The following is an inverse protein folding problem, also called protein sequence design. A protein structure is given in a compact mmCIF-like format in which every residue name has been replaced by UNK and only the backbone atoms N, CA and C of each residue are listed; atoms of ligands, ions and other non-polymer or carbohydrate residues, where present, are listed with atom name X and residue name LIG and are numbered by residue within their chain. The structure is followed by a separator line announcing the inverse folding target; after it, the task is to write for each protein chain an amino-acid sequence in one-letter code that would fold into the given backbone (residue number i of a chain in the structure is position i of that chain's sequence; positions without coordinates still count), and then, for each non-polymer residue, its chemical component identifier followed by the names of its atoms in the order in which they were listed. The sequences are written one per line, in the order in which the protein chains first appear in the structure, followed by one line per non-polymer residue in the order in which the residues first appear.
data_IF_602976577706
#
_entry.id   IF_602976577706
#
_cell.length_a   1.000
_cell.length_b   1.000
_cell.length_c   1.000
_cell.angle_alpha   90.00
_cell.angle_beta   90.00
_cell.angle_gamma   90.00
#
_symmetry.space_group_name_H-M   'P 1'
#
loop_
_entity.id
_entity.type
_entity.pdbx_description
1 polymer ?
#
# COMPACT_ATOMS: atom_id res chain seq x y z
N UNK A 1 8.75 -30.44 34.41
CA UNK A 1 8.42 -29.95 33.51
C UNK A 1 7.19 -28.24 33.62
N UNK A 2 7.01 -27.45 33.45
CA UNK A 2 6.45 -26.39 34.12
C UNK A 2 5.99 -25.72 32.81
N UNK A 3 4.84 -25.72 32.35
CA UNK A 3 4.19 -25.33 31.20
C UNK A 3 3.91 -23.64 31.37
N UNK A 4 4.53 -22.67 30.88
CA UNK A 4 3.90 -21.06 31.06
C UNK A 4 2.86 -20.78 30.39
N UNK A 5 1.71 -20.99 30.59
CA UNK A 5 0.34 -20.41 29.85
C UNK A 5 1.13 -18.71 29.87
N UNK A 6 1.22 -18.43 28.60
CA UNK A 6 1.11 -17.14 28.10
C UNK A 6 0.14 -16.34 28.07
N UNK A 7 -0.84 -15.74 29.41
CA UNK A 7 -1.66 -14.70 29.39
C UNK A 7 -1.60 -13.62 27.98
N UNK A 8 -2.42 -13.37 27.00
CA UNK A 8 -2.74 -12.14 26.04
C UNK A 8 -2.67 -11.24 27.50
N UNK A 9 -2.67 -10.03 27.21
CA UNK A 9 -2.59 -8.74 28.11
C UNK A 9 -3.49 -8.09 27.47
N UNK A 10 -4.89 -8.17 28.41
CA UNK A 10 -6.23 -7.21 28.12
C UNK A 10 -5.96 -6.40 27.31
N UNK A 11 -6.64 -5.17 26.04
CA UNK A 11 -6.43 -4.03 25.67
C UNK A 11 -6.30 -3.03 27.29
N UNK A 12 -5.60 -2.06 27.18
CA UNK A 12 -5.16 -0.96 28.16
C UNK A 12 -5.55 -0.07 28.54
N UNK A 13 -7.24 0.21 27.69
CA UNK A 13 -7.48 2.09 27.83
C UNK A 13 -8.96 1.40 28.17
N UNK A 14 -10.02 2.39 29.23
CA UNK A 14 -11.25 2.39 29.16
C UNK A 14 -11.95 3.91 28.29
N UNK A 15 -12.05 3.74 27.06
CA UNK A 15 -12.89 4.65 26.60
C UNK A 15 -13.26 5.91 27.01
N UNK A 16 -13.11 7.14 27.56
CA UNK A 16 -13.53 7.90 28.34
C UNK A 16 -13.54 9.06 27.31
N UNK A 17 -14.96 9.47 26.83
CA UNK A 17 -15.33 10.36 25.96
C UNK A 17 -16.33 10.63 24.38
N UNK A 18 -16.95 11.34 24.68
CA UNK A 18 -18.59 11.06 23.68
C UNK A 18 -17.78 12.15 22.88
N UNK A 19 -16.90 11.72 22.02
CA UNK A 19 -16.75 12.21 20.76
C UNK A 19 -17.59 11.70 19.46
N UNK A 20 -17.46 12.31 18.31
CA UNK A 20 -18.24 11.36 17.48
C UNK A 20 -17.79 10.21 16.99
N UNK A 21 -18.16 8.95 17.32
CA UNK A 21 -17.70 7.92 16.99
C UNK A 21 -18.04 7.80 15.39
N UNK A 22 -16.69 8.06 14.86
CA UNK A 22 -16.40 7.51 13.32
C UNK A 22 -16.11 5.79 13.58
N UNK A 23 -17.15 5.78 12.62
CA UNK A 23 -17.28 4.13 12.82
C UNK A 23 -16.04 3.77 11.96
N UNK A 24 -15.62 2.74 12.92
CA UNK A 24 -14.58 2.01 12.45
C UNK A 24 -14.70 0.51 11.85
N UNK A 25 -13.83 0.59 10.40
CA UNK A 25 -14.18 -0.78 9.44
C UNK A 25 -13.76 -1.92 9.73
N UNK A 26 -14.32 -2.93 10.61
CA UNK A 26 -13.70 -3.66 11.24
C UNK A 26 -13.11 -4.82 10.05
N UNK A 27 -12.37 -5.68 9.93
CA UNK A 27 -11.42 -6.75 8.67
C UNK A 27 -12.98 -7.49 8.74
N UNK A 28 -13.62 -8.14 8.97
CA UNK A 28 -14.69 -8.75 8.35
C UNK A 28 -15.95 -7.94 7.77
N UNK A 29 -15.94 -7.32 7.58
CA UNK A 29 -17.09 -5.79 7.19
C UNK A 29 -16.26 -5.62 6.19
N UNK A 30 -15.16 -5.89 5.01
CA UNK A 30 -14.33 -5.93 4.18
C UNK A 30 -14.52 -7.21 3.06
N UNK A 31 -15.06 -6.60 1.86
CA UNK A 31 -15.90 -7.66 0.95
C UNK A 31 -13.93 -8.46 0.62
N UNK A 32 -14.30 -9.86 0.31
CA UNK A 32 -13.23 -10.71 -0.25
C UNK A 32 -13.18 -10.48 -1.79
N UNK A 33 -12.64 -11.05 -2.86
CA UNK A 33 -12.85 -11.00 -4.06
C UNK A 33 -13.72 -12.03 -4.50
N UNK A 34 -13.62 -13.13 -3.80
CA UNK A 34 -14.59 -13.84 -3.68
C UNK A 34 -16.01 -13.46 -4.07
N UNK A 35 -16.29 -12.79 -2.73
CA UNK A 35 -17.76 -12.15 -2.29
C UNK A 35 -17.93 -11.12 -3.71
N UNK A 36 -17.04 -10.06 -3.55
CA UNK A 36 -17.40 -9.64 -5.05
C UNK A 36 -17.60 -10.20 -5.95
N UNK A 37 -16.94 -10.77 -6.59
CA UNK A 37 -17.44 -11.63 -7.71
C UNK A 37 -18.57 -12.44 -7.34
N UNK A 38 -18.94 -13.07 -6.57
CA UNK A 38 -20.85 -13.33 -6.15
C UNK A 38 -22.28 -12.59 -6.61
N UNK A 39 -21.20 -10.99 -5.58
CA UNK A 39 -22.34 -10.03 -5.95
C UNK A 39 -22.37 -9.33 -7.30
N UNK A 40 -21.42 -10.17 -8.67
CA UNK A 40 -21.31 -9.32 -9.66
C UNK A 40 -20.64 -7.98 -9.97
N UNK A 41 -20.12 -7.51 -8.67
CA UNK A 41 -19.18 -6.08 -8.51
C UNK A 41 -17.92 -5.94 -9.37
N UNK A 42 -17.38 -7.33 -9.84
CA UNK A 42 -16.12 -8.08 -10.55
C UNK A 42 -16.47 -8.47 -11.48
N UNK A 43 -16.20 -8.06 -12.55
CA UNK A 43 -16.68 -9.31 -14.19
C UNK A 43 -15.87 -10.16 -14.43
N UNK A 44 -15.88 -11.46 -14.65
CA UNK A 44 -14.39 -11.77 -15.34
C UNK A 44 -13.90 -11.57 -16.37
N UNK A 45 -12.50 -11.48 -16.73
CA UNK A 45 -12.22 -11.12 -17.93
C UNK A 45 -12.64 -11.77 -19.29
N UNK A 46 -13.62 -10.84 -20.70
CA UNK A 46 -13.75 -11.40 -21.24
C UNK A 46 -12.91 -11.77 -22.00
N UNK A 47 -12.72 -13.21 -22.74
CA UNK A 47 -12.40 -14.05 -24.06
C UNK A 47 -11.30 -14.37 -24.04
N UNK A 48 -10.39 -14.51 -22.98
CA UNK A 48 -8.58 -15.15 -22.61
C UNK A 48 -8.89 -15.95 -21.74
N UNK A 49 -8.02 -17.05 -22.02
CA UNK A 49 -7.69 -17.72 -21.06
C UNK A 49 -6.84 -16.75 -19.66
N UNK A 50 -7.34 -17.10 -18.73
CA UNK A 50 -6.72 -16.07 -17.89
C UNK A 50 -4.91 -16.76 -17.45
N UNK A 51 -4.32 -15.28 -17.78
CA UNK A 51 -2.82 -15.52 -17.48
C UNK A 51 -2.31 -16.49 -15.90
N UNK A 52 -3.14 -16.31 -14.81
CA UNK A 52 -2.94 -16.98 -13.68
C UNK A 52 -3.85 -17.90 -13.47
N UNK A 53 -3.82 -18.92 -13.23
CA UNK A 53 -4.55 -19.66 -12.74
C UNK A 53 -5.50 -19.37 -11.44
N UNK A 54 -7.43 -19.49 -11.82
CA UNK A 54 -7.83 -19.55 -10.51
C UNK A 54 -7.71 -19.95 -9.26
N UNK A 55 -7.54 -19.83 -8.16
CA UNK A 55 -7.16 -19.97 -7.01
C UNK A 55 -8.74 -19.34 -5.77
N UNK A 56 -9.54 -20.19 -5.62
CA UNK A 56 -10.69 -19.89 -4.23
C UNK A 56 -9.66 -19.27 -3.31
N UNK A 57 -8.74 -19.68 -2.57
CA UNK A 57 -7.91 -19.13 -1.20
C UNK A 57 -7.11 -18.32 -1.40
N UNK A 58 -7.38 -17.69 -2.85
CA UNK A 58 -6.33 -16.16 -3.02
C UNK A 58 -7.16 -15.43 -3.13
N UNK A 59 -8.60 -15.76 -3.83
CA UNK A 59 -9.96 -14.79 -3.98
C UNK A 59 -10.78 -14.47 -2.52
N UNK A 60 -10.27 -15.24 -1.53
CA UNK A 60 -10.61 -14.94 0.06
C UNK A 60 -9.95 -14.06 0.32
N UNK A 61 -8.40 -14.13 0.27
CA UNK A 61 -7.12 -13.76 1.46
C UNK A 61 -7.31 -11.70 0.55
N UNK A 62 -7.46 -11.75 -0.54
CA UNK A 62 -7.57 -10.71 -1.63
C UNK A 62 -9.09 -9.63 -1.48
N UNK A 63 -8.92 -8.19 -1.20
CA UNK A 63 -10.17 -6.95 -0.88
C UNK A 63 -9.89 -5.91 -1.76
N UNK A 64 -10.28 -5.46 -2.06
CA UNK A 64 -10.92 -4.29 -2.45
C UNK A 64 -12.03 -3.42 -2.23
N UNK A 65 -11.43 -1.85 -1.52
CA UNK A 65 -12.75 -1.07 -1.33
C UNK A 65 -12.11 0.34 -1.49
N UNK A 66 -12.94 0.96 -1.43
CA UNK A 66 -13.37 2.58 -1.87
C UNK A 66 -13.24 3.03 -0.03
N UNK A 67 -12.20 3.71 0.54
CA UNK A 67 -12.66 3.84 2.34
C UNK A 67 -11.85 4.73 2.61
N UNK A 68 -11.82 5.39 3.82
CA UNK A 68 -10.96 6.29 4.31
C UNK A 68 -9.84 4.69 5.06
N UNK A 69 -8.68 4.83 4.76
CA UNK A 69 -7.33 4.04 5.15
C UNK A 69 -7.71 3.96 6.87
N UNK A 70 -7.88 5.57 7.28
CA UNK A 70 -7.38 6.19 8.83
C UNK A 70 -8.76 5.12 9.72
N UNK A 71 -10.04 4.69 8.98
CA UNK A 71 -10.88 4.19 9.65
C UNK A 71 -10.68 2.47 9.33
N UNK A 72 -9.82 1.81 8.52
CA UNK A 72 -9.62 0.42 8.95
C UNK A 72 -9.20 -0.26 10.50
N UNK A 73 -10.21 -1.00 10.77
CA UNK A 73 -9.77 -1.66 11.97
C UNK A 73 -9.12 -2.88 11.63
N UNK A 74 -7.89 -3.02 11.32
CA UNK A 74 -6.76 -4.17 10.88
C UNK A 74 -5.63 -4.02 11.54
N UNK A 75 -4.75 -4.76 11.43
CA UNK A 75 -3.22 -5.14 11.85
C UNK A 75 -2.23 -4.46 11.72
N UNK A 76 -2.13 -4.07 9.85
CA UNK A 76 -1.26 -2.55 9.90
C UNK A 76 -1.63 -2.13 8.32
N UNK A 77 -1.89 -0.54 8.35
CA UNK A 77 -1.90 0.23 7.34
C UNK A 77 -0.72 0.53 6.62
N UNK A 78 -0.51 0.47 5.19
CA UNK A 78 0.07 1.00 4.50
C UNK A 78 0.34 2.18 3.85
N UNK A 79 1.38 3.28 4.33
CA UNK A 79 1.29 4.96 4.28
C UNK A 79 1.55 5.15 2.69
N UNK A 80 1.44 6.07 1.79
CA UNK A 80 2.20 6.51 0.92
C UNK A 80 3.46 7.74 1.64
N UNK A 81 3.66 7.35 1.56
CA UNK A 81 5.03 8.17 2.48
C UNK A 81 5.88 9.18 1.44
N UNK A 82 6.55 10.14 1.91
CA UNK A 82 7.64 10.76 0.99
C UNK A 82 8.83 10.10 1.88
N UNK A 83 10.32 10.19 1.39
CA UNK A 83 11.54 9.98 1.61
C UNK A 83 12.49 10.57 2.83
N UNK A 84 11.63 11.54 4.01
CA UNK A 84 12.01 11.92 4.77
C UNK A 84 11.33 11.47 6.23
N UNK A 85 9.99 10.71 5.73
CA UNK A 85 8.61 9.93 7.05
C UNK A 85 8.31 10.53 7.77
N UNK A 86 8.37 12.46 7.48
CA UNK A 86 8.06 13.43 8.60
C UNK A 86 6.45 13.34 8.03
N UNK A 87 6.17 13.44 7.63
CA UNK A 87 4.59 13.51 6.93
C UNK A 87 4.16 14.17 5.86
N UNK A 88 3.51 14.58 5.52
CA UNK A 88 3.16 15.62 3.98
C UNK A 88 1.48 15.61 3.83
N UNK A 89 1.15 15.58 2.56
CA UNK A 89 0.09 15.86 1.85
C UNK A 89 -0.87 14.84 1.86
N UNK A 90 -1.98 14.74 1.94
CA UNK A 90 -3.25 13.34 1.24
C UNK A 90 -3.05 12.49 2.41
N UNK A 91 -3.04 11.44 1.94
CA UNK A 91 -3.37 9.85 2.49
C UNK A 91 -2.29 10.28 3.93
N UNK A 92 -0.78 10.01 3.27
CA UNK A 92 0.15 10.56 4.52
C UNK A 92 -0.05 11.78 5.59
N UNK A 93 -0.20 13.23 5.30
CA UNK A 93 -0.97 13.77 6.13
C UNK A 93 -2.46 13.22 7.14
N UNK A 94 -3.26 12.53 6.39
CA UNK A 94 -4.04 12.30 7.06
C UNK A 94 -3.87 11.18 7.64
N UNK A 95 -3.11 10.04 7.36
CA UNK A 95 -2.62 9.14 8.74
C UNK A 95 -1.61 9.99 9.54
N UNK A 96 -0.80 10.75 9.49
CA UNK A 96 -0.19 11.51 10.84
C UNK A 96 -1.32 12.21 11.76
N UNK A 97 -1.89 12.89 10.93
CA UNK A 97 -3.07 13.79 11.73
C UNK A 97 -4.34 12.33 12.68
N UNK A 98 -4.47 10.95 11.85
CA UNK A 98 -4.95 10.02 12.76
C UNK A 98 -4.42 9.57 13.76
N UNK A 99 -3.06 9.56 13.68
CA UNK A 99 -2.28 8.46 14.52
C UNK A 99 -1.71 9.44 15.99
N UNK A 100 -1.59 10.99 15.44
CA UNK A 100 -1.09 11.91 16.68
C UNK A 100 0.08 12.11 16.76
N UNK A 101 0.37 12.91 17.78
CA UNK A 101 2.05 13.31 17.64
C UNK A 101 2.96 12.21 17.53
N UNK A 102 3.04 11.19 18.65
CA UNK A 102 4.15 10.17 19.08
C UNK A 102 4.64 9.65 17.27
N UNK A 103 3.49 9.30 16.34
CA UNK A 103 3.94 9.22 15.27
C UNK A 103 4.86 10.14 14.64
N UNK A 104 5.00 10.97 14.59
CA UNK A 104 5.92 11.86 13.79
C UNK A 104 7.23 11.73 14.78
N UNK A 105 7.21 11.41 15.88
CA UNK A 105 8.41 11.23 17.17
C UNK A 105 8.90 10.04 16.69
N UNK A 106 8.29 9.04 16.48
CA UNK A 106 9.14 7.51 16.09
C UNK A 106 9.57 7.71 14.96
N UNK A 107 8.63 7.96 13.71
CA UNK A 107 9.43 8.42 12.17
C UNK A 107 10.84 9.13 12.28
N UNK A 108 11.23 10.17 12.96
CA UNK A 108 11.88 10.90 13.35
C UNK A 108 13.25 9.93 13.52
N UNK A 109 13.09 8.83 14.50
CA UNK A 109 13.90 7.77 14.84
C UNK A 109 14.61 7.13 13.38
N UNK A 110 14.04 6.98 12.58
CA UNK A 110 13.36 5.84 11.56
C UNK A 110 15.06 6.09 10.31
N UNK A 111 15.25 8.00 10.31
CA UNK A 111 16.43 8.58 9.62
C UNK A 111 15.85 8.43 8.02
N UNK A 112 14.56 8.30 7.66
CA UNK A 112 14.00 8.81 6.45
C UNK A 112 14.05 6.86 5.79
N UNK A 113 13.43 6.96 4.37
CA UNK A 113 13.39 5.52 4.19
C UNK A 113 13.62 5.82 2.32
N UNK A 114 14.45 4.66 1.70
CA UNK A 114 14.59 5.31 0.28
C UNK A 114 13.16 4.58 -0.73
N UNK A 115 13.72 5.24 -2.12
CA UNK A 115 12.27 4.62 -2.93
C UNK A 115 12.66 3.70 -3.54
N UNK A 116 11.37 2.86 -3.57
CA UNK A 116 10.95 1.00 -3.23
C UNK A 116 11.37 0.44 -2.49
N UNK A 117 11.20 1.39 -1.38
CA UNK A 117 11.21 0.44 0.30
C UNK A 117 10.29 0.91 1.18
N UNK A 118 9.96 0.44 2.50
CA UNK A 118 9.05 0.61 3.63
C UNK A 118 9.54 0.39 4.64
N UNK A 119 9.41 0.76 5.77
CA UNK A 119 9.58 1.07 7.34
C UNK A 119 8.20 0.97 8.19
N UNK A 120 8.52 0.40 9.26
CA UNK A 120 7.31 0.33 10.36
C UNK A 120 7.69 0.70 11.59
N UNK A 121 6.29 1.31 11.87
CA UNK A 121 5.79 2.34 13.07
C UNK A 121 5.00 1.38 14.05
N UNK A 122 4.79 2.15 14.83
CA UNK A 122 3.35 2.04 15.94
C UNK A 122 1.90 2.39 14.82
N UNK A 123 0.60 2.28 15.60
CA UNK A 123 -0.12 2.38 14.93
C UNK A 123 -0.86 3.74 16.04
N UNK A 124 -0.17 3.65 16.77
CA UNK A 124 -0.83 4.92 18.00
C UNK A 124 -2.05 5.13 18.38
N UNK A 125 -3.30 6.11 17.98
CA UNK A 125 -4.17 6.42 17.76
C UNK A 125 -5.63 6.00 16.82
N UNK A 126 -4.43 5.54 15.82
CA UNK A 126 -4.84 4.76 14.43
C UNK A 126 -5.78 3.33 15.07
N UNK A 127 -6.85 3.39 14.27
CA UNK A 127 -7.74 1.69 15.04
C UNK A 127 -6.80 0.34 14.01
N UNK A 128 -5.84 0.97 13.33
CA UNK A 128 -4.86 -0.63 13.06
C UNK A 128 -3.54 -0.33 14.05
N UNK A 129 -3.24 -1.53 14.26
CA UNK A 129 -1.89 -1.44 15.33
C UNK A 129 -0.65 -1.04 14.73
N UNK A 130 -0.11 -0.98 13.29
CA UNK A 130 0.81 -0.75 12.78
C UNK A 130 0.64 -0.08 11.72
N UNK A 131 1.71 0.56 11.17
CA UNK A 131 1.84 1.39 10.04
C UNK A 131 3.23 1.47 9.01
N UNK A 132 2.56 1.03 7.93
CA UNK A 132 4.21 0.89 7.04
C UNK A 132 4.37 1.47 6.00
N UNK A 133 5.39 2.25 6.17
CA UNK A 133 5.89 4.03 5.21
C UNK A 133 6.56 3.52 4.33
N UNK A 134 5.93 3.14 3.09
CA UNK A 134 5.92 2.78 1.76
C UNK A 134 6.20 4.23 0.98
N UNK A 135 7.90 4.18 0.40
CA UNK A 135 7.90 5.41 -0.37
C UNK A 135 8.06 5.27 -1.74
N UNK A 136 7.14 5.50 -2.77
CA UNK A 136 6.66 5.13 -3.66
C UNK A 136 7.17 6.15 -4.77
N UNK A 137 7.96 5.45 -6.08
CA UNK A 137 8.15 6.78 -6.88
C UNK A 137 7.52 7.91 -7.50
N UNK A 138 8.31 8.65 -7.89
CA UNK A 138 7.65 10.04 -8.50
C UNK A 138 7.25 9.55 -10.03
N UNK A 139 6.23 9.32 -10.32
CA UNK A 139 6.35 8.94 -12.10
C UNK A 139 7.22 9.26 -13.28
N UNK A 140 7.06 10.59 -12.94
CA UNK A 140 7.59 11.50 -14.05
C UNK A 140 9.25 11.26 -14.36
N UNK A 141 9.64 11.39 -13.15
CA UNK A 141 11.07 11.38 -12.39
C UNK A 141 12.09 9.79 -13.10
N UNK A 142 11.79 9.24 -13.74
CA UNK A 142 11.70 7.70 -14.12
C UNK A 142 11.39 7.04 -15.33
N UNK A 143 11.85 6.31 -15.83
CA UNK A 143 11.48 5.35 -16.89
C UNK A 143 10.56 4.37 -16.20
N UNK A 144 9.33 3.43 -17.11
CA UNK A 144 8.75 3.07 -17.28
C UNK A 144 9.06 1.46 -15.78
N UNK A 145 9.95 1.19 -16.59
CA UNK A 145 10.50 0.07 -15.96
C UNK A 145 11.48 0.35 -14.58
N UNK A 146 11.96 1.34 -14.37
CA UNK A 146 12.46 1.75 -12.94
C UNK A 146 11.00 2.01 -11.97
N UNK A 147 10.13 2.57 -12.78
CA UNK A 147 9.25 3.20 -11.48
C UNK A 147 8.28 1.47 -11.07
N UNK A 148 7.99 0.88 -12.04
CA UNK A 148 7.66 -0.37 -11.92
C UNK A 148 7.77 -1.19 -11.08
N UNK A 149 9.61 -1.57 -10.80
CA UNK A 149 10.53 -2.07 -10.44
C UNK A 149 10.08 -1.44 -8.91
N UNK A 150 10.77 -0.12 -8.58
CA UNK A 150 10.33 0.64 -7.10
C UNK A 150 9.14 0.28 -6.94
N UNK A 151 8.40 0.46 -7.56
CA UNK A 151 6.90 0.31 -7.08
C UNK A 151 6.45 -0.94 -6.71
N UNK A 152 6.84 -2.10 -7.15
CA UNK A 152 6.60 -3.35 -6.62
C UNK A 152 7.76 -3.70 -5.11
N UNK A 153 8.42 -3.01 -5.55
CA UNK A 153 9.56 -2.94 -4.25
C UNK A 153 9.00 -2.45 -3.19
N UNK A 154 7.84 -1.48 -2.95
CA UNK A 154 7.09 -0.56 -1.82
C UNK A 154 6.15 -1.81 -1.57
N UNK A 155 5.68 -2.69 -2.20
CA UNK A 155 4.46 -3.45 -2.02
C UNK A 155 5.03 -5.09 -1.51
N UNK A 156 6.33 -5.81 -2.00
CA UNK A 156 6.88 -6.22 -1.30
C UNK A 156 7.50 -6.26 -0.37
N UNK A 157 8.32 -5.20 0.28
CA UNK A 157 8.47 -5.03 1.48
C UNK A 157 7.77 -4.66 2.84
N UNK A 158 6.67 -4.60 2.20
CA UNK A 158 5.52 -3.87 2.78
C UNK A 158 5.05 -5.16 3.33
N UNK A 159 4.66 -6.11 2.89
CA UNK A 159 4.43 -7.43 2.96
C UNK A 159 5.89 -8.19 3.61
N UNK A 160 6.54 -7.93 3.50
CA UNK A 160 7.47 -8.93 4.17
C UNK A 160 7.52 -7.91 5.74
N UNK A 161 7.40 -7.17 5.68
CA UNK A 161 7.27 -5.99 7.31
C UNK A 161 5.62 -7.00 7.99
N UNK A 162 5.04 -6.75 7.47
CA UNK A 162 3.65 -7.28 7.56
C UNK A 162 4.06 -8.68 8.50
N UNK A 163 4.42 -9.35 8.08
CA UNK A 163 4.84 -10.78 8.44
C UNK A 163 5.58 -10.71 8.99
N UNK A 164 6.89 -9.97 8.96
CA UNK A 164 8.13 -10.51 10.42
C UNK A 164 7.19 -9.52 11.35
N UNK A 165 6.34 -8.59 11.84
CA UNK A 165 5.96 -8.23 12.67
C UNK A 165 4.65 -9.16 13.20
N UNK A 166 4.07 -10.10 12.78
CA UNK A 166 2.85 -10.90 13.15
C UNK A 166 1.76 -10.16 12.75
N UNK A 167 1.73 -9.46 11.43
CA UNK A 167 0.06 -8.68 11.36
C UNK A 167 -0.84 -10.06 10.22
N UNK A 168 -1.57 -9.93 10.43
CA UNK A 168 -2.52 -11.37 9.61
C UNK A 168 -2.91 -10.30 8.78
N UNK A 169 -3.51 -8.64 8.90
CA UNK A 169 -4.02 -8.01 8.04
C UNK A 169 -3.10 -6.87 7.29
N UNK A 170 -2.94 -6.99 6.13
CA UNK A 170 -2.83 -5.36 5.70
C UNK A 170 -3.03 -4.60 4.52
N UNK A 171 -4.19 -3.05 4.95
CA UNK A 171 -3.98 -2.53 3.46
C UNK A 171 -3.29 -1.27 3.61
N UNK A 172 -3.04 -1.54 1.65
CA UNK A 172 -2.94 -0.47 0.91
C UNK A 172 -3.66 0.29 0.77
N UNK A 173 -2.82 1.79 0.48
CA UNK A 173 -3.36 3.28 0.43
C UNK A 173 -2.97 2.99 -1.15
N UNK A 174 -3.49 3.53 -2.11
CA UNK A 174 -2.38 3.84 -3.63
C UNK A 174 -1.68 4.31 -3.72
N UNK A 175 -0.67 3.78 -3.65
CA UNK A 175 0.95 3.86 -3.74
C UNK A 175 1.18 4.77 -4.56
N UNK A 176 1.61 5.66 -4.79
CA UNK A 176 2.24 7.06 -5.92
C UNK A 176 1.08 7.51 -6.80
N UNK A 177 0.08 6.74 -6.48
CA UNK A 177 -1.44 7.41 -8.18
C UNK A 177 -1.61 8.94 -7.34
N UNK A 178 -0.95 9.26 -6.57
CA UNK A 178 -1.45 10.94 -6.01
C UNK A 178 -0.37 11.83 -6.78
N UNK A 179 -0.03 12.64 -5.53
CA UNK A 179 1.23 13.64 -5.96
C UNK A 179 1.90 13.16 -6.97
N UNK A 180 2.83 12.08 -6.78
CA UNK A 180 3.61 11.54 -7.49
C UNK A 180 3.17 10.49 -8.70
N UNK A 181 1.82 11.16 -9.56
CA UNK A 181 1.55 11.00 -10.79
C UNK A 181 1.51 9.61 -11.59
N UNK A 182 1.69 8.65 -10.53
CA UNK A 182 1.53 7.33 -11.19
C UNK A 182 0.24 6.96 -11.90
N UNK A 183 0.18 6.45 -12.91
CA UNK A 183 -0.94 6.27 -13.72
C UNK A 183 -2.05 5.08 -12.98
N UNK A 184 -2.96 5.18 -12.37
CA UNK A 184 -4.00 4.44 -11.17
C UNK A 184 -3.91 2.85 -12.43
N UNK A 185 -3.95 2.82 -13.62
CA UNK A 185 -4.25 2.22 -14.22
C UNK A 185 -2.63 0.84 -14.43
N UNK A 186 -1.46 1.58 -14.48
CA UNK A 186 -0.36 0.98 -14.53
C UNK A 186 -0.30 0.55 -12.99
N UNK A 187 -0.17 1.45 -12.27
CA UNK A 187 0.24 1.39 -10.54
C UNK A 187 -0.92 0.07 -10.16
N UNK A 188 -1.91 -0.05 -10.32
CA UNK A 188 -3.52 -1.67 -10.21
C UNK A 188 -2.38 -2.66 -10.90
N UNK A 189 -1.73 -2.85 -12.14
CA UNK A 189 -1.30 -3.56 -12.22
C UNK A 189 0.22 -4.36 -11.71
N UNK A 190 1.28 -3.26 -11.65
CA UNK A 190 2.29 -3.66 -10.54
C UNK A 190 1.86 -3.95 -9.06
N UNK A 191 1.13 -3.42 -8.53
CA UNK A 191 0.20 -3.82 -7.15
C UNK A 191 0.14 -5.54 -7.28
N UNK A 192 -1.09 -5.73 -8.52
CA UNK A 192 -1.74 -7.12 -7.94
C UNK A 192 -0.65 -8.26 -8.49
N UNK A 193 0.23 -7.66 -9.52
CA UNK A 193 0.74 -8.61 -10.00
C UNK A 193 2.12 -9.01 -8.87
N UNK A 194 2.45 -8.16 -7.78
CA UNK A 194 3.19 -7.91 -7.15
C UNK A 194 2.63 -8.81 -5.87
N UNK A 195 1.69 -8.53 -5.33
CA UNK A 195 0.95 -9.11 -4.36
C UNK A 195 0.34 -10.83 -4.97
N UNK A 196 -0.06 -11.12 -5.96
CA UNK A 196 -0.10 -12.22 -6.48
C UNK A 196 0.99 -13.17 -6.11
N UNK A 197 2.43 -12.39 -6.83
CA UNK A 197 3.41 -13.66 -6.99
C UNK A 197 3.81 -13.43 -5.29
N UNK A 198 3.67 -13.04 -4.13
CA UNK A 198 3.80 -13.00 -3.07
C UNK A 198 3.02 -13.85 -2.28
N UNK A 199 1.75 -14.29 -2.77
CA UNK A 199 1.04 -15.09 -2.27
C UNK A 199 1.28 -16.66 -2.56
N UNK A 200 1.71 -16.52 -3.84
CA UNK A 200 2.15 -17.66 -4.47
C UNK A 200 4.11 -18.53 -3.78
N UNK A 201 4.71 -17.66 -3.46
CA UNK A 201 5.89 -17.94 -2.85
C UNK A 201 5.80 -18.64 -1.62
N UNK A 202 4.34 -18.61 -1.09
CA UNK A 202 4.26 -20.16 -0.03
C UNK A 202 4.30 -19.59 1.52
N UNK A 203 5.20 -19.97 2.24
CA UNK A 203 5.21 -20.52 3.77
C UNK A 203 5.06 -19.37 4.81
N UNK A 204 5.58 -17.72 3.56
CA UNK A 204 5.18 -16.35 4.38
C UNK A 204 4.13 -16.13 4.37
N UNK A 205 3.46 -16.11 3.44
CA UNK A 205 2.49 -15.81 2.35
C UNK A 205 1.21 -16.49 3.59
N UNK A 206 1.29 -17.59 3.74
CA UNK A 206 0.57 -17.99 4.87
C UNK A 206 -0.17 -17.51 6.15
N UNK A 207 1.20 -16.36 6.39
CA UNK A 207 0.84 -15.71 7.45
C UNK A 207 -0.23 -14.65 7.49
N UNK A 208 -0.38 -14.58 5.83
CA UNK A 208 -0.98 -13.50 6.25
C UNK A 208 -2.50 -13.74 5.72
N UNK A 209 -3.97 -13.49 6.47
CA UNK A 209 -5.12 -13.79 6.22
C UNK A 209 -5.90 -12.78 5.38
N UNK A 210 -5.22 -11.33 5.31
CA UNK A 210 -6.17 -10.79 4.27
C UNK A 210 -5.09 -9.97 3.61
N UNK A 211 -4.90 -9.75 2.43
CA UNK A 211 -4.32 -8.22 2.10
C UNK A 211 -5.65 -7.40 0.86
N UNK A 212 -5.63 -6.04 1.41
CA UNK A 212 -6.54 -5.05 1.44
C UNK A 212 -6.03 -4.10 0.37
N UNK A 213 -6.81 -3.83 -0.94
CA UNK A 213 -6.73 -2.54 -1.80
C UNK A 213 -7.68 -1.23 -0.74
N UNK A 214 -7.14 -0.32 -0.36
CA UNK A 214 -7.61 0.72 -0.07
C UNK A 214 -7.57 2.27 -0.83
N UNK A 215 -8.62 2.13 -1.76
CA UNK A 215 -8.48 3.04 -2.48
C UNK A 215 -9.43 4.34 -1.81
N UNK A 216 -8.70 5.85 -2.03
CA UNK A 216 -9.65 6.63 -1.98
C UNK A 216 -10.53 7.36 -3.20
N UNK A 217 -9.79 7.34 -4.05
CA UNK A 217 -10.20 8.19 -5.40
C UNK A 217 -10.91 7.00 -6.71
N UNK A 218 -11.56 7.03 -6.84
CA UNK A 218 -12.90 6.63 -7.70
C UNK A 218 -12.03 6.13 -8.47
N UNK A 219 -11.47 6.93 -9.36
CA UNK A 219 -9.96 6.41 -10.38
C UNK A 219 -8.79 5.14 -9.83
N UNK A 220 -8.82 5.16 -8.90
CA UNK A 220 -7.92 4.04 -8.09
C UNK A 220 -9.33 2.82 -8.37
N UNK A 221 -10.02 3.14 -7.81
CA UNK A 221 -10.84 2.04 -7.37
C UNK A 221 -11.39 1.52 -9.24
N UNK A 222 -11.60 2.03 -9.89
CA UNK A 222 -12.05 1.82 -11.57
C UNK A 222 -10.54 1.29 -11.90
N UNK A 223 -9.76 1.64 -11.82
CA UNK A 223 -8.29 0.85 -12.14
C UNK A 223 -8.29 -0.74 -11.43
N UNK A 224 -8.35 -1.07 -10.38
CA UNK A 224 -8.00 -1.92 -9.67
C UNK A 224 -9.20 -3.05 -10.22
N UNK A 225 -11.16 -2.67 -9.99
CA UNK A 225 -11.96 -3.17 -10.64
C UNK A 225 -11.32 -3.92 -11.86
N UNK A 226 -10.91 -3.26 -12.83
CA UNK A 226 -10.66 -3.41 -14.69
C UNK A 226 -9.31 -4.63 -14.03
N UNK A 227 -8.65 -4.09 -13.77
CA UNK A 227 -7.24 -5.21 -13.19
C UNK A 227 -7.12 -6.79 -12.84
N UNK A 228 -8.39 -6.62 -11.39
CA UNK A 228 -8.37 -7.73 -10.83
C UNK A 228 -8.06 -9.33 -11.22
N UNK A 229 -9.38 -9.25 -12.37
CA UNK A 229 -9.33 -10.30 -12.94
C UNK A 229 -8.45 -11.16 -13.83
N UNK A 230 -7.30 -10.23 -13.93
CA UNK A 230 -6.11 -10.38 -15.30
C UNK A 230 -5.45 -11.89 -13.88
N UNK A 231 -4.92 -11.11 -12.44
CA UNK A 231 -4.28 -11.52 -11.88
C UNK A 231 -5.19 -12.32 -10.39
N UNK A 232 -5.82 -12.24 -10.87
CA UNK A 232 -7.12 -13.49 -9.35
C UNK A 232 -8.19 -13.47 -10.19
N UNK A 233 -8.61 -14.36 -11.59
CA UNK A 233 -9.43 -14.61 -11.62
C UNK A 233 -10.68 -15.29 -10.97
N UNK A 234 -11.64 -15.13 -11.09
CA UNK A 234 -12.45 -16.10 -10.27
C UNK A 234 -12.63 -17.83 -10.62
N UNK A 235 -12.64 -18.61 -9.75
CA UNK A 235 -12.47 -19.98 -9.79
C UNK A 235 -14.26 -20.35 -10.24
N UNK A 236 -14.05 -21.38 -11.28
CA UNK A 236 -15.28 -21.41 -11.79
C UNK A 236 -16.01 -22.83 -10.49
N UNK A 237 -17.23 -22.50 -10.75
CA UNK A 237 -18.39 -23.58 -10.12
C UNK A 237 -17.35 -24.81 -9.92
N UNK A 238 -17.22 -25.92 -11.10
CA UNK A 238 -16.65 -26.43 -11.42
C UNK A 238 -15.33 -27.22 -11.16
N UNK A 239 -14.34 -26.15 -10.18
CA UNK A 239 -12.75 -26.22 -9.73
C UNK A 239 -13.52 -26.49 -8.03
N UNK A 240 -14.78 -25.89 -7.63
CA UNK A 240 -15.22 -25.65 -6.21
C UNK A 240 -15.60 -27.00 -5.77
N UNK A 241 -16.21 -27.97 -6.65
CA UNK A 241 -16.21 -29.61 -6.83
C UNK A 241 -15.07 -30.43 -6.43
N UNK A 242 -14.32 -30.02 -7.59
CA UNK A 242 -13.08 -30.87 -7.43
C UNK A 242 -12.13 -30.60 -6.11
N UNK A 243 -12.16 -29.37 -5.28
CA UNK A 243 -11.96 -29.22 -3.87
C UNK A 243 -12.19 -29.80 -2.65
N UNK A 244 -13.83 -29.53 -3.08
CA UNK A 244 -14.54 -30.36 -2.25
C UNK A 244 -14.37 -31.67 -1.88
N UNK A 245 -14.33 -32.71 -3.25
CA UNK A 245 -14.08 -33.94 -3.38
C UNK A 245 -12.83 -34.24 -2.97
N UNK A 246 -11.78 -33.66 -3.06
CA UNK A 246 -10.76 -34.11 -2.57
C UNK A 246 -10.43 -33.76 -0.89
N UNK A 247 -10.99 -32.86 -0.60
CA UNK A 247 -11.19 -32.60 0.73
C UNK A 247 -12.11 -33.61 1.61
N UNK A 248 -12.99 -33.90 0.88
CA UNK A 248 -13.42 -34.88 1.85
C UNK A 248 -12.77 -36.73 1.10
N UNK A 249 -12.54 -36.69 0.18
CA UNK A 249 -11.81 -38.72 0.71
C UNK A 249 -10.75 -38.58 1.46
N UNK A 250 -9.84 -37.80 2.04
CA UNK A 250 -9.01 -37.72 3.28
C UNK A 250 -9.77 -37.94 4.74
N UNK A 251 -11.03 -37.74 4.77
CA UNK A 251 -11.83 -37.79 5.99
C UNK A 251 -12.58 -38.70 6.14
N UNK A 252 -13.15 -39.95 5.90
CA UNK A 252 -14.21 -40.93 6.16
C UNK A 252 -13.62 -40.93 7.59
N UNK A 253 -14.50 -40.47 8.45
CA UNK A 253 -15.19 -40.96 9.89
C UNK A 253 -16.35 -39.89 9.99
N UNK A 254 -17.11 -40.82 10.18
CA UNK A 254 -19.20 -40.09 11.01
C UNK A 254 -19.00 -38.71 11.57
N UNK A 255 -20.19 -38.24 10.89
CA UNK A 255 -21.13 -37.49 11.55
C UNK A 255 -22.06 -37.08 11.29
N UNK A 256 -23.45 -37.70 10.65
CA UNK A 256 -24.56 -37.27 10.31
C UNK A 256 -25.12 -35.78 10.90
N UNK A 257 -25.76 -34.84 10.34
CA UNK A 257 -26.68 -33.59 10.47
C UNK A 257 -25.93 -32.49 10.37
N UNK A 258 -26.46 -31.09 9.72
CA UNK A 258 -28.12 -30.61 8.97
C UNK A 258 -27.95 -29.42 8.24
N UNK A 259 -28.60 -29.47 7.38
CA UNK A 259 -29.63 -28.15 6.82
C UNK A 259 -29.10 -26.49 7.17
N UNK A 260 -28.23 -26.18 6.79
CA UNK A 260 -28.02 -24.57 7.33
C UNK A 260 -27.68 -23.59 5.39
N UNK A 261 -28.33 -24.24 4.35
CA UNK A 261 -28.04 -23.37 2.90
C UNK A 261 -28.71 -22.10 2.81
N UNK A 262 -29.47 -21.61 3.54
CA UNK A 262 -30.85 -20.80 3.33
C UNK A 262 -30.05 -19.10 3.97
N UNK A 263 -29.08 -19.52 5.16
CA UNK A 263 -29.07 -18.13 5.88
C UNK A 263 -27.52 -17.38 4.90
N UNK A 264 -26.93 -17.90 4.13
CA UNK A 264 -25.85 -17.40 3.74
C UNK A 264 -26.19 -15.71 2.74
N UNK A 265 -27.21 -15.82 2.16
CA UNK A 265 -27.46 -15.12 1.23
C UNK A 265 -28.49 -13.79 1.71
N UNK A 266 -28.59 -13.56 2.66
CA UNK A 266 -29.37 -12.63 3.13
C UNK A 266 -28.06 -11.66 3.96
N UNK A 267 -27.08 -12.36 4.73
CA UNK A 267 -26.09 -12.02 5.34
C UNK A 267 -25.31 -10.97 4.25
N UNK A 268 -25.05 -11.82 3.25
CA UNK A 268 -24.09 -10.51 2.56
C UNK A 268 -24.50 -9.36 1.80
N UNK A 269 -25.69 -9.45 1.60
CA UNK A 269 -26.29 -7.68 1.04
C UNK A 269 -26.10 -7.25 2.05
N UNK A 270 -26.13 -8.08 3.58
CA UNK A 270 -26.71 -6.74 4.78
C UNK A 270 -24.93 -6.05 4.88
N UNK A 271 -23.47 -6.79 4.63
CA UNK A 271 -22.80 -6.28 4.56
C UNK A 271 -22.08 -5.12 4.21
N UNK A 272 -22.80 -5.10 3.05
CA UNK A 272 -22.43 -4.13 1.90
C UNK A 272 -23.30 -2.74 2.61
N UNK A 273 -24.64 -2.88 3.01
CA UNK A 273 -25.00 -1.64 3.61
C UNK A 273 -24.58 -1.07 4.48
N UNK A 274 -23.75 -1.91 5.70
CA UNK A 274 -23.08 -1.42 6.90
C UNK A 274 -22.16 -0.98 6.93
N UNK A 275 -21.10 -0.50 4.92
CA UNK A 275 -20.26 0.15 4.93
C UNK A 275 -20.04 1.33 5.38
N UNK A 276 -19.45 2.14 5.99
CA UNK A 276 -19.49 3.52 6.08
C UNK A 276 -19.55 4.38 4.29
N UNK A 277 -19.99 5.62 4.71
CA UNK A 277 -19.95 6.49 2.59
C UNK A 277 -18.71 6.08 2.61
N UNK A 278 -18.44 6.05 1.07
CA UNK A 278 -17.15 5.98 0.33
C UNK A 278 -16.87 7.55 0.68
N UNK A 279 -15.68 7.63 0.50
CA UNK A 279 -14.68 9.14 0.35
C UNK A 279 -15.44 9.87 -0.02
N UNK A 280 -15.73 11.33 -0.72
CA UNK A 280 -15.76 11.98 -1.69
C UNK A 280 -14.83 12.34 -2.30
N UNK A 281 -14.50 12.52 -3.64
CA UNK A 281 -13.68 12.32 -4.43
C UNK A 281 -12.69 14.22 -4.88
N UNK A 282 -13.36 14.89 -3.60
CA UNK A 282 -12.89 16.14 -3.39
C UNK A 282 -11.52 16.03 -2.80
N UNK A 283 -10.42 16.06 -2.78
CA UNK A 283 -9.55 16.52 -1.85
C UNK A 283 -9.92 17.53 -0.77
N UNK A 284 -9.80 17.66 -0.17
CA UNK A 284 -9.59 19.21 0.68
C UNK A 284 -8.71 19.28 0.77
N UNK A 285 -8.30 20.89 -0.51
CA UNK A 285 -7.08 21.58 -0.40
C UNK A 285 -6.54 21.95 0.96
N UNK A 286 -6.30 21.24 1.71
CA UNK A 286 -5.47 22.28 3.08
C UNK A 286 -4.19 22.61 2.50
N UNK A 287 -4.41 24.16 1.90
CA UNK A 287 -3.52 25.15 1.90
C UNK A 287 -3.73 26.04 2.17
N UNK A 288 -3.63 25.99 4.04
CA UNK A 288 -3.30 26.78 5.40
C UNK A 288 -2.83 25.97 6.16
N UNK A 289 -1.68 25.63 5.79
CA UNK A 289 -0.63 25.37 7.17
C UNK A 289 0.59 26.17 6.54
N UNK A 290 0.29 27.63 7.34
CA UNK A 290 1.81 28.31 6.87
C UNK A 290 2.78 27.23 7.21
N UNK A 291 4.07 27.49 6.07
CA UNK A 291 5.28 27.08 6.09
C UNK A 291 5.70 27.76 7.18
N UNK A 292 6.78 26.95 8.29
CA UNK A 292 7.47 27.84 9.37
C UNK A 292 8.56 28.69 8.34
N UNK A 293 7.81 30.37 8.10
CA UNK A 293 8.74 31.44 8.07
C UNK A 293 10.13 31.32 8.51
N UNK A 294 11.30 31.48 7.67
CA UNK A 294 12.30 31.17 7.58
C UNK A 294 13.06 32.60 8.54
N UNK A 295 12.87 32.86 9.61
CA UNK A 295 13.10 34.22 10.17
C UNK A 295 14.80 34.28 9.59
N UNK A 296 14.72 35.51 8.77
CA UNK A 296 16.23 36.16 8.14
C UNK A 296 16.46 36.96 9.77
N UNK A 297 17.43 35.92 10.31
CA UNK A 297 18.12 37.01 10.80
C UNK A 297 18.78 38.09 10.40
N UNK A 298 18.64 39.32 10.46
CA UNK A 298 19.20 40.58 10.59
C UNK A 298 20.44 40.84 11.32
N UNK A 299 21.47 40.71 10.64
CA UNK A 299 22.47 41.14 10.87
C UNK A 299 22.46 42.89 10.74
N UNK A 300 22.93 43.28 11.54
CA UNK A 300 23.01 44.84 11.65
C UNK A 300 24.30 44.91 11.40
N UNK A 301 24.75 46.72 10.50
CA UNK A 301 25.83 47.21 9.86
C UNK A 301 26.93 47.02 10.87
N UNK A 302 27.83 47.00 10.12
CA UNK A 302 29.16 47.70 10.34
C UNK A 302 30.25 47.65 8.88
N UNK A 303 30.21 49.08 9.09
CA UNK A 303 31.05 49.87 7.66
C UNK A 303 32.63 49.28 7.54
N UNK A 304 32.97 49.21 6.41
CA UNK A 304 33.77 50.06 5.77
C UNK A 304 34.70 49.10 4.53
N UNK A 305 35.20 49.47 3.46
CA UNK A 305 35.68 49.83 2.71
C UNK A 305 36.79 48.49 2.12
N UNK A 306 36.65 47.91 1.10
CA UNK A 306 37.51 48.37 0.00
C UNK A 306 37.45 47.40 -1.59
N UNK A 307 37.56 47.97 -2.28
CA UNK A 307 37.30 47.73 -3.59
C UNK A 307 38.73 46.97 -4.08
N UNK A 308 38.73 46.12 -4.83
CA UNK A 308 39.31 45.29 -5.89
C UNK A 308 38.41 44.69 -7.26
N UNK A 309 38.55 45.84 -8.14
CA UNK A 309 38.12 44.88 -9.15
C UNK A 309 39.10 44.07 -10.20
N UNK A 310 39.21 43.19 -10.54
CA UNK A 310 39.78 42.10 -11.23
C UNK A 310 39.21 41.54 -12.68
N UNK A 311 39.82 41.89 -13.46
CA UNK A 311 39.19 41.89 -15.07
C UNK A 311 38.81 40.91 -15.54
N UNK A 312 38.11 40.57 -16.58
CA UNK A 312 37.55 39.91 -17.72
C UNK A 312 39.30 39.82 -18.46
N UNK A 313 39.27 38.11 -18.62
CA UNK A 313 40.10 37.81 -19.85
C UNK A 313 39.53 36.93 -20.68
N UNK A 314 39.24 37.24 -21.86
CA UNK A 314 38.98 36.61 -23.19
C UNK A 314 39.95 36.07 -23.48
N UNK A 315 40.03 34.53 -24.07
CA UNK A 315 40.93 34.29 -24.62
C UNK A 315 40.31 33.21 -25.89
N UNK A 316 40.17 34.02 -26.80
CA UNK A 316 40.27 33.58 -28.44
C UNK A 316 40.89 32.49 -28.79
N UNK A 317 40.24 31.42 -29.53
CA UNK A 317 40.78 30.18 -30.13
C UNK A 317 42.36 30.12 -30.98
N UNK A 318 42.25 29.27 -31.29
CA UNK A 318 43.20 28.46 -32.89
C UNK A 318 43.26 27.11 -32.83
N UNK A 319 42.72 26.51 -33.57
CA UNK A 319 43.31 25.06 -33.69
C UNK A 319 44.36 25.14 -34.61
N UNK A 320 45.31 24.21 -34.22
CA UNK A 320 45.37 23.62 -35.93
C UNK A 320 45.86 22.09 -35.90
N UNK A 321 45.51 21.76 -37.48
CA UNK A 321 45.75 20.30 -37.83
C UNK A 321 46.84 19.41 -37.91
N UNK A 322 46.53 17.96 -37.79
CA UNK A 322 47.50 17.00 -38.84
C UNK A 322 48.74 16.61 -38.37
N UNK A 323 49.01 15.37 -38.08
CA UNK A 323 49.51 14.07 -38.94
C UNK A 323 49.89 13.21 -38.73
N UNK A 324 48.76 12.37 -39.57
CA UNK A 324 49.50 10.64 -39.44
C UNK A 324 50.63 10.29 -39.28
N UNK A 325 50.55 8.99 -38.76
CA UNK A 325 52.07 8.20 -38.48
C UNK A 325 51.71 6.62 -39.04
N UNK A 326 51.52 6.13 -39.42
CA UNK A 326 51.58 4.73 -39.98
C UNK A 326 52.75 3.50 -39.40
N UNK A 327 52.00 2.57 -39.34
CA UNK A 327 53.11 1.46 -39.13
C UNK A 327 53.12 0.20 -37.68
N UNK A 328 53.46 -0.63 -37.86
CA UNK A 328 53.29 -1.66 -38.35
C UNK A 328 53.93 -3.03 -36.84
N UNK A 329 52.64 -3.85 -37.15
CA UNK A 329 53.50 -5.57 -36.99
C UNK A 329 54.32 -5.92 -36.03
N UNK A 330 54.26 -7.39 -35.22
CA UNK A 330 54.32 -8.35 -35.15
C UNK A 330 55.20 -8.28 -33.44
N UNK A 331 54.43 -9.57 -32.75
CA UNK A 331 54.43 -11.01 -32.65
C UNK A 331 53.81 -11.65 -31.68
#
# INVERSE_FOLDING_TARGET
MTSAYYLAKPPSKPFSGQSKMSAFVPLNEIPTLTLLYKLKKIEPAAGSSPEYTPNAAYNDRVSVIRQDITTLAVDSIVNAANTSLLGGGGVDGAIHRAAGPELLDECGTLGGCETGSAKITDGYELPADKIIHAVGPIYWNKNKDEAARLLAGCYKTSLQLAVENGCKSIAFSALSTGVYGYPSGEASLVALETVRKFLEEGEKADELDRVIFCNFLQKDEDAYFKNIPTFFPPASAETETEIETKATDELEYDTEEEQDEVQGAQATTEILSQLPDAPTDEPVDIDDAEQPSQKKQKTEEGSDDDFILVDKVVVDGTKPESELGTRTQAS
#
